data_IF_709098352243
#
_entry.id   IF_709098352243
#
_cell.length_a   1.000
_cell.length_b   1.000
_cell.length_c   1.000
_cell.angle_alpha   90.00
_cell.angle_beta   90.00
_cell.angle_gamma   90.00
#
_symmetry.space_group_name_H-M   'P 1'
#
loop_
_entity.id
_entity.type
_entity.pdbx_description
1 polymer ?
#
# COMPACT_ATOMS: atom_id res chain seq x y z
N UNK A 1 6.97 -1.08 -1.23
CA UNK A 1 6.51 -0.19 -0.10
C UNK A 1 6.06 1.23 0.08
N UNK A 2 5.42 1.67 0.41
CA UNK A 2 5.42 3.71 0.44
C UNK A 2 5.15 4.19 2.04
N UNK A 3 5.66 5.05 2.15
CA UNK A 3 5.85 5.66 3.48
C UNK A 3 4.56 5.75 4.28
N UNK A 4 3.37 6.87 3.25
CA UNK A 4 2.05 6.87 4.03
C UNK A 4 0.89 6.46 2.92
N UNK A 5 -0.23 6.55 3.54
CA UNK A 5 -1.40 6.80 2.66
C UNK A 5 -1.73 7.72 1.71
N UNK A 6 -1.72 9.10 1.78
CA UNK A 6 -1.35 9.80 1.15
C UNK A 6 -0.59 9.43 -0.33
N UNK A 7 0.53 9.17 0.02
CA UNK A 7 1.53 8.71 -0.80
C UNK A 7 1.28 7.55 -2.11
N UNK A 8 0.63 6.79 -1.37
CA UNK A 8 0.01 5.52 -2.17
C UNK A 8 -1.21 5.81 -2.67
N UNK A 9 -2.27 6.75 -2.40
CA UNK A 9 -3.29 7.18 -3.14
C UNK A 9 -2.93 8.55 -4.39
N UNK A 10 -1.29 9.37 -4.08
CA UNK A 10 -1.18 10.07 -4.69
C UNK A 10 -0.62 9.10 -5.74
N UNK A 11 0.48 7.88 -6.16
CA UNK A 11 1.02 6.79 -7.24
C UNK A 11 -0.10 6.65 -7.70
N UNK A 12 -0.98 5.77 -6.75
CA UNK A 12 -2.64 5.57 -7.40
C UNK A 12 -3.23 6.24 -9.05
N UNK A 13 -3.55 7.64 -8.30
CA UNK A 13 -3.82 8.59 -8.97
C UNK A 13 -2.84 8.73 -10.71
N UNK A 14 -1.54 8.80 -9.63
CA UNK A 14 -0.72 9.22 -11.13
C UNK A 14 -0.23 8.06 -12.20
N UNK A 15 -0.77 6.82 -11.84
CA UNK A 15 -0.90 5.50 -12.76
C UNK A 15 -2.17 5.34 -13.19
N UNK A 16 -3.13 5.77 -12.72
CA UNK A 16 -4.71 5.52 -13.14
C UNK A 16 -4.69 6.43 -14.61
N UNK A 17 -4.28 7.96 -14.26
CA UNK A 17 -3.79 8.94 -15.38
C UNK A 17 -2.75 8.74 -16.50
N UNK A 18 -2.36 7.65 -16.27
CA UNK A 18 -1.13 6.68 -17.04
C UNK A 18 -1.94 5.88 -17.64
N UNK A 19 -3.03 5.35 -17.65
CA UNK A 19 -3.67 4.61 -17.94
C UNK A 19 -3.15 2.69 -17.79
N UNK A 20 -2.65 2.94 -16.68
CA UNK A 20 -2.43 1.65 -15.54
C UNK A 20 -3.43 1.10 -15.32
N UNK A 21 -3.25 -0.66 -15.21
CA UNK A 21 -4.75 -1.66 -15.44
C UNK A 21 -4.28 -1.81 -14.18
N UNK A 22 -5.24 -1.99 -13.28
CA UNK A 22 -5.29 -2.75 -11.71
C UNK A 22 -5.99 -3.69 -11.79
N UNK A 23 -6.16 -4.42 -10.56
CA UNK A 23 -6.55 -5.78 -10.23
C UNK A 23 -7.49 -5.54 -8.69
N UNK A 24 -6.85 -4.69 -8.37
CA UNK A 24 -7.28 -4.02 -7.10
C UNK A 24 -7.00 -2.78 -6.78
N UNK A 25 -7.49 -2.19 -6.58
CA UNK A 25 -7.81 -0.29 -6.12
C UNK A 25 -7.66 -0.39 -4.58
N UNK A 26 -6.91 0.87 -4.06
CA UNK A 26 -6.73 1.13 -2.59
C UNK A 26 -7.48 0.22 -2.14
N UNK A 27 -7.00 -0.51 -1.04
CA UNK A 27 -7.96 -1.18 -0.18
C UNK A 27 -7.30 -0.82 1.29
N UNK A 28 -7.74 -0.95 2.40
CA UNK A 28 -7.07 -0.97 3.70
C UNK A 28 -7.22 -2.69 4.17
N UNK A 29 -5.95 -2.61 4.76
CA UNK A 29 -5.86 -4.10 5.67
C UNK A 29 -5.40 -4.26 6.55
N UNK A 30 -5.36 -5.20 7.66
CA UNK A 30 -4.83 -4.72 8.79
C UNK A 30 -3.17 -4.52 8.95
N UNK A 31 -2.49 -4.78 8.20
CA UNK A 31 -0.86 -4.84 7.88
C UNK A 31 -0.89 -3.24 7.39
N UNK A 32 -2.00 -1.86 6.56
CA UNK A 32 -2.03 -0.94 6.05
C UNK A 32 -2.77 -1.25 4.97
N UNK A 33 -2.46 0.35 3.79
CA UNK A 33 -3.22 0.53 2.76
C UNK A 33 -2.62 -0.29 1.52
N UNK A 34 -3.12 -1.23 0.34
CA UNK A 34 -2.73 -1.60 -0.89
C UNK A 34 -3.13 -1.13 -1.79
N UNK A 35 -2.72 -1.56 -3.07
CA UNK A 35 -3.16 -1.48 -4.36
C UNK A 35 -2.45 -2.49 -4.94
N UNK A 36 -2.83 -3.11 -6.43
CA UNK A 36 -2.59 -4.24 -6.96
C UNK A 36 -2.45 -3.52 -8.57
N UNK A 37 -1.55 -3.17 -9.07
CA UNK A 37 -1.43 -2.68 -10.98
C UNK A 37 -0.94 -4.21 -11.53
N UNK A 38 -1.33 -3.66 -12.73
CA UNK A 38 -0.39 -4.99 -13.85
C UNK A 38 0.09 -3.94 -14.99
N UNK A 39 1.47 -4.19 -15.08
CA UNK A 39 2.32 -4.06 -16.12
C UNK A 39 1.93 -4.50 -17.54
N UNK A 40 2.52 -4.37 -18.74
CA UNK A 40 2.22 -4.29 -20.13
C UNK A 40 2.42 -6.09 -20.55
N UNK A 41 3.45 -6.52 -19.77
CA UNK A 41 4.14 -7.88 -19.60
C UNK A 41 2.62 -8.90 -18.68
N UNK A 42 2.03 -8.38 -17.82
CA UNK A 42 1.07 -8.96 -17.11
C UNK A 42 1.60 -9.17 -15.83
N UNK A 43 3.03 -8.86 -15.61
CA UNK A 43 3.37 -9.22 -14.11
C UNK A 43 2.71 -8.15 -12.67
N UNK A 44 2.22 -8.74 -11.58
CA UNK A 44 1.56 -7.85 -10.42
C UNK A 44 2.62 -7.11 -9.82
N UNK A 45 2.20 -5.65 -9.54
CA UNK A 45 3.05 -4.94 -9.00
C UNK A 45 2.01 -4.67 -7.44
N UNK A 46 2.46 -4.84 -6.44
CA UNK A 46 2.00 -4.64 -5.59
C UNK A 46 2.75 -3.31 -4.93
N UNK A 47 1.59 -2.62 -4.41
CA UNK A 47 1.96 -1.75 -3.59
C UNK A 47 1.18 -1.58 -2.17
N UNK A 48 1.99 -1.10 -1.19
CA UNK A 48 1.45 -0.87 -0.57
C UNK A 48 2.47 -0.33 1.49
N UNK A 49 1.73 0.31 2.08
CA UNK A 49 1.65 0.91 2.94
C UNK A 49 2.23 0.15 4.28
N UNK A 50 3.18 0.11 5.13
CA UNK A 50 3.43 -0.72 6.39
C UNK A 50 2.14 0.31 7.58
N UNK A 51 1.62 -0.42 8.28
CA UNK A 51 0.49 -0.27 9.55
C UNK A 51 2.10 -0.09 10.37
N UNK A 52 2.50 1.20 11.10
CA UNK A 52 3.41 1.38 12.27
C UNK A 52 2.39 1.27 13.62
N UNK A 53 1.89 0.12 13.65
CA UNK A 53 1.34 -0.27 15.54
C UNK A 53 1.82 -1.81 16.26
N UNK A 54 2.67 -1.32 17.08
CA UNK A 54 2.78 -2.76 17.81
C UNK A 54 4.13 -3.52 17.60
N UNK A 55 5.32 -2.12 18.29
CA UNK A 55 6.52 -2.54 19.27
C UNK A 55 6.60 -1.41 20.08
N UNK A 56 5.79 -1.63 20.99
CA UNK A 56 5.06 -1.18 22.45
C UNK A 56 4.35 -2.00 23.36
N UNK A 57 5.18 -3.25 23.55
CA UNK A 57 4.33 -3.62 25.08
C UNK A 57 5.42 -4.75 25.52
N UNK A 58 6.12 -3.80 26.49
CA UNK A 58 7.05 -4.50 27.49
C UNK A 58 8.11 -3.92 28.46
N UNK A 59 7.69 -2.64 28.63
CA UNK A 59 8.72 -2.15 29.83
C UNK A 59 6.88 -1.58 30.90
N UNK A 60 7.28 -3.19 31.89
CA UNK A 60 7.01 -2.45 33.32
C UNK A 60 5.93 -3.50 34.14
N UNK A 61 7.08 -4.25 34.54
CA UNK A 61 6.39 -5.45 35.83
C UNK A 61 7.51 -5.52 36.76
N UNK A 62 7.03 -4.02 37.89
CA UNK A 62 7.74 -3.66 39.04
C UNK A 62 6.55 -3.90 40.12
#
# INVERSE_FOLDING_TARGET
MVDNSKVLHRLYEQWKNKGVKFIQTPVELIFGITFVAIDPDGHRIRVFTQNKKSQNQNQNGL
#
